data_IF_273654688450
#
_entry.id   IF_273654688450
#
_cell.length_a   1.000
_cell.length_b   1.000
_cell.length_c   1.000
_cell.angle_alpha   90.00
_cell.angle_beta   90.00
_cell.angle_gamma   90.00
#
_symmetry.space_group_name_H-M   'P 1'
#
loop_
_entity.id
_entity.type
_entity.pdbx_description
1 polymer ?
#
# COMPACT_ATOMS: atom_id res chain seq x y z
N UNK A 1 -15.46 -7.68 62.77
CA UNK A 1 -14.61 -6.68 63.80
C UNK A 1 -13.95 -5.55 63.37
N UNK A 2 -14.16 -4.43 62.80
CA UNK A 2 -13.86 -3.09 62.39
C UNK A 2 -13.43 -2.36 63.32
N UNK A 3 -12.14 -1.36 63.35
CA UNK A 3 -11.48 -0.14 64.16
C UNK A 3 -11.72 0.75 63.30
N UNK A 4 -12.29 2.19 63.96
CA UNK A 4 -11.41 3.27 64.27
C UNK A 4 -11.40 4.13 63.24
N UNK A 5 -12.50 5.13 62.95
CA UNK A 5 -12.30 6.61 62.46
C UNK A 5 -11.59 6.87 63.02
N UNK A 6 -10.45 8.28 63.17
CA UNK A 6 -9.38 8.76 63.22
C UNK A 6 -10.62 10.09 62.63
N UNK A 7 -10.73 10.85 63.25
CA UNK A 7 -11.08 11.96 63.33
C UNK A 7 -10.03 13.20 62.83
N UNK A 8 -11.17 14.66 61.92
CA UNK A 8 -10.20 15.13 61.42
C UNK A 8 -10.05 16.30 62.23
N UNK A 9 -8.74 17.18 61.75
CA UNK A 9 -8.54 18.43 62.47
C UNK A 9 -9.13 19.71 61.73
N UNK A 10 -9.63 20.62 62.21
CA UNK A 10 -10.11 21.95 61.65
C UNK A 10 -8.93 23.13 61.42
N UNK A 11 -8.41 22.48 60.32
CA UNK A 11 -7.28 23.60 59.45
C UNK A 11 -7.88 25.21 59.49
N UNK A 12 -7.22 26.17 59.39
CA UNK A 12 -7.73 27.57 59.69
C UNK A 12 -7.34 28.05 58.23
N UNK A 13 -8.63 28.95 57.92
CA UNK A 13 -9.02 29.73 56.49
C UNK A 13 -7.16 30.39 56.03
N UNK A 14 -6.74 29.76 55.92
CA UNK A 14 -5.10 30.60 55.20
C UNK A 14 -5.89 31.96 54.41
N UNK A 15 -5.66 33.21 54.94
CA UNK A 15 -5.95 34.63 54.05
C UNK A 15 -5.17 34.27 52.30
N UNK A 16 -5.96 34.46 51.77
CA UNK A 16 -5.35 34.26 50.24
C UNK A 16 -4.88 36.16 49.93
N UNK A 17 -3.36 35.55 49.43
CA UNK A 17 -2.56 36.59 48.44
C UNK A 17 -3.36 37.14 47.38
N UNK A 18 -3.37 37.88 47.28
CA UNK A 18 -4.18 39.36 46.37
C UNK A 18 -3.90 38.53 44.69
N UNK A 19 -4.59 38.27 43.84
CA UNK A 19 -4.23 37.69 42.51
C UNK A 19 -3.44 38.70 41.38
N UNK A 20 -2.34 38.20 41.04
CA UNK A 20 -2.32 39.02 39.74
C UNK A 20 -2.98 39.21 38.77
N UNK A 21 -3.24 41.03 38.25
CA UNK A 21 -3.89 41.74 37.61
C UNK A 21 -3.88 40.85 36.52
N UNK A 22 -4.96 40.90 35.39
CA UNK A 22 -5.33 40.84 33.93
C UNK A 22 -4.85 41.76 33.31
N UNK A 23 -3.46 41.44 32.94
CA UNK A 23 -2.74 42.10 31.56
C UNK A 23 -3.84 41.56 30.56
N UNK A 24 -4.53 42.82 30.24
CA UNK A 24 -5.13 42.55 28.48
C UNK A 24 -3.77 43.08 27.55
N UNK A 25 -3.63 41.97 26.85
CA UNK A 25 -2.47 41.90 25.78
C UNK A 25 -2.02 40.41 25.56
N UNK A 26 -2.27 40.49 24.47
CA UNK A 26 -1.56 39.04 23.66
C UNK A 26 -2.90 38.12 23.32
N UNK A 27 -3.58 38.60 22.32
CA UNK A 27 -4.74 37.86 21.52
C UNK A 27 -4.40 36.45 20.77
N UNK A 28 -5.21 35.31 20.62
CA UNK A 28 -4.34 34.22 20.29
C UNK A 28 -3.43 34.30 18.50
N UNK A 29 -2.33 33.66 19.82
CA UNK A 29 -1.71 33.28 18.66
C UNK A 29 -1.91 32.25 17.17
N UNK A 30 -2.89 32.87 16.49
CA UNK A 30 -3.05 32.45 14.87
C UNK A 30 -1.80 32.59 13.99
N UNK A 31 -0.94 31.20 14.26
CA UNK A 31 -0.28 31.32 13.35
C UNK A 31 0.92 29.62 13.47
N UNK A 32 0.91 28.68 12.27
CA UNK A 32 0.39 28.86 10.80
C UNK A 32 -0.05 27.42 10.67
N UNK A 33 -1.23 27.15 11.08
CA UNK A 33 -2.12 26.24 10.73
C UNK A 33 -2.50 26.08 8.89
N UNK A 34 -2.11 27.01 8.55
CA UNK A 34 -2.37 26.93 6.96
C UNK A 34 -1.25 26.62 6.12
N UNK A 35 0.10 26.62 6.35
CA UNK A 35 1.03 25.93 6.16
C UNK A 35 1.62 24.69 6.08
N UNK A 36 0.63 24.11 6.81
CA UNK A 36 0.97 22.62 6.89
C UNK A 36 0.24 22.37 6.08
N UNK A 37 -1.13 23.01 5.96
CA UNK A 37 -2.28 22.65 4.77
C UNK A 37 -1.80 22.89 3.20
N UNK A 38 -1.28 23.49 3.00
CA UNK A 38 -0.39 23.75 1.53
C UNK A 38 0.45 22.90 1.42
N UNK A 39 1.55 22.43 2.27
CA UNK A 39 2.28 21.99 2.48
C UNK A 39 1.79 20.38 1.81
N UNK A 40 0.88 19.49 2.02
CA UNK A 40 0.16 18.69 2.26
C UNK A 40 -0.62 18.46 0.49
N UNK A 41 -1.22 19.48 0.60
CA UNK A 41 -2.42 19.62 -0.98
C UNK A 41 -1.06 19.55 -2.27
N UNK A 42 0.40 19.46 -2.52
CA UNK A 42 1.33 19.76 -3.37
C UNK A 42 1.85 18.16 -3.08
N UNK A 43 1.29 17.30 -2.70
CA UNK A 43 2.19 15.85 -2.62
C UNK A 43 2.33 15.36 -4.10
N UNK A 44 0.91 15.29 -5.00
CA UNK A 44 1.35 14.36 -6.01
C UNK A 44 1.61 15.28 -6.82
N UNK A 45 1.93 16.28 -6.97
CA UNK A 45 3.09 17.46 -8.13
C UNK A 45 4.42 17.21 -7.72
N UNK A 46 5.00 16.86 -6.88
CA UNK A 46 6.38 16.04 -6.22
C UNK A 46 6.33 14.73 -6.78
N UNK A 47 5.45 13.94 -6.27
CA UNK A 47 5.82 12.51 -7.20
C UNK A 47 5.60 12.68 -8.72
N UNK A 48 4.68 13.23 -9.06
CA UNK A 48 4.73 13.23 -10.78
C UNK A 48 6.11 13.76 -11.07
N UNK A 49 7.02 14.92 -10.62
CA UNK A 49 8.62 15.56 -10.96
C UNK A 49 9.27 14.35 -10.49
N UNK A 50 9.24 13.21 -9.49
CA UNK A 50 9.36 11.99 -9.54
C UNK A 50 9.63 10.85 -10.09
N UNK A 51 8.57 10.55 -10.66
CA UNK A 51 8.26 9.36 -11.02
C UNK A 51 8.88 9.70 -12.59
N UNK A 52 8.93 11.06 -12.99
CA UNK A 52 9.29 11.49 -14.27
C UNK A 52 10.73 11.79 -14.47
N UNK A 53 11.02 12.11 -13.62
CA UNK A 53 12.51 11.85 -13.24
C UNK A 53 13.29 10.85 -13.15
N UNK A 54 12.75 9.45 -12.71
CA UNK A 54 13.30 8.12 -12.79
C UNK A 54 12.46 6.70 -13.91
N UNK A 55 13.19 6.23 -14.05
CA UNK A 55 12.89 5.18 -15.18
C UNK A 55 12.63 3.58 -13.84
N UNK A 56 12.55 3.54 -12.86
CA UNK A 56 12.31 2.26 -12.14
C UNK A 56 10.75 1.97 -13.16
N UNK A 57 10.51 0.45 -12.79
CA UNK A 57 9.26 0.19 -13.23
C UNK A 57 8.30 0.24 -11.83
N UNK A 58 6.71 1.08 -12.57
CA UNK A 58 6.40 1.47 -11.36
C UNK A 58 5.04 0.30 -10.93
N UNK A 59 5.08 -1.18 -11.82
CA UNK A 59 4.83 -2.42 -11.09
C UNK A 59 5.72 -3.15 -10.98
N UNK A 60 5.56 -3.47 -9.73
CA UNK A 60 6.08 -4.68 -9.17
C UNK A 60 6.65 -6.00 -10.02
N UNK A 61 7.92 -6.24 -10.05
CA UNK A 61 8.30 -7.43 -11.11
C UNK A 61 7.88 -8.62 -10.51
N UNK A 62 7.62 -9.13 -9.74
CA UNK A 62 7.67 -10.09 -9.28
C UNK A 62 6.46 -11.09 -9.53
N UNK A 63 5.28 -10.54 -8.99
CA UNK A 63 3.66 -10.44 -9.45
C UNK A 63 3.16 -10.99 -10.82
N UNK A 64 4.20 -9.30 -11.41
CA UNK A 64 3.72 -9.40 -13.35
C UNK A 64 4.64 -10.39 -13.93
N UNK A 65 5.48 -10.66 -13.63
CA UNK A 65 6.17 -12.03 -13.94
C UNK A 65 5.43 -13.00 -13.97
N UNK A 66 5.10 -13.68 -13.40
CA UNK A 66 4.54 -14.65 -12.73
C UNK A 66 2.66 -14.63 -13.06
N UNK A 67 2.08 -13.65 -13.38
CA UNK A 67 1.27 -13.52 -14.67
C UNK A 67 1.67 -13.77 -15.75
N UNK A 68 2.38 -13.03 -16.79
CA UNK A 68 3.15 -13.30 -17.66
C UNK A 68 3.42 -14.86 -18.07
N UNK A 69 4.02 -15.22 -17.52
CA UNK A 69 4.58 -17.14 -17.10
C UNK A 69 3.18 -17.78 -17.17
N UNK A 70 1.96 -17.31 -16.39
CA UNK A 70 0.97 -18.17 -16.02
C UNK A 70 0.18 -17.97 -17.33
N UNK A 71 0.08 -16.85 -17.92
CA UNK A 71 -0.96 -16.61 -19.49
C UNK A 71 0.13 -17.75 -20.31
N UNK A 72 1.36 -17.08 -20.26
CA UNK A 72 1.96 -17.72 -21.59
C UNK A 72 1.46 -19.61 -21.74
N UNK A 73 1.99 -19.94 -20.35
CA UNK A 73 1.70 -21.50 -19.95
C UNK A 73 0.59 -21.87 -20.47
N UNK A 74 -0.98 -20.92 -19.88
CA UNK A 74 -2.29 -21.46 -20.11
C UNK A 74 -2.44 -21.58 -21.88
N UNK A 75 -2.29 -20.41 -22.53
CA UNK A 75 -2.01 -20.51 -24.31
C UNK A 75 -1.80 -21.24 -24.36
N UNK A 76 -0.60 -22.13 -24.28
CA UNK A 76 0.58 -23.35 -25.31
C UNK A 76 -0.07 -24.59 -24.74
N UNK A 77 -0.95 -24.95 -23.60
CA UNK A 77 -1.92 -25.90 -22.63
C UNK A 77 -2.58 -25.99 -24.13
N UNK A 78 -3.30 -25.28 -23.99
CA UNK A 78 -4.45 -25.25 -25.02
C UNK A 78 -4.62 -25.47 -26.58
N UNK A 79 -3.29 -25.00 -26.72
CA UNK A 79 -2.77 -25.65 -28.31
C UNK A 79 -2.42 -27.22 -28.03
N UNK A 80 -1.08 -27.51 -27.13
CA UNK A 80 -1.37 -28.23 -27.07
C UNK A 80 -2.29 -29.50 -27.23
N UNK A 81 -3.51 -29.05 -26.11
CA UNK A 81 -4.86 -29.71 -25.61
C UNK A 81 -5.77 -30.15 -27.10
N UNK A 82 -5.32 -29.42 -27.92
CA UNK A 82 -6.60 -29.44 -29.24
C UNK A 82 -5.57 -30.28 -29.96
N UNK A 83 -4.21 -30.41 -30.04
CA UNK A 83 -3.50 -31.34 -30.78
C UNK A 83 -3.41 -32.92 -29.99
N UNK A 84 -3.56 -32.84 -28.75
CA UNK A 84 -3.95 -34.71 -27.90
C UNK A 84 -5.81 -34.71 -28.67
N UNK A 85 -6.90 -33.56 -28.96
CA UNK A 85 -7.70 -34.11 -29.16
C UNK A 85 -7.89 -34.48 -30.69
N UNK A 86 -6.83 -33.93 -31.31
CA UNK A 86 -7.14 -34.15 -32.73
C UNK A 86 -6.50 -35.69 -32.78
N UNK A 87 -5.77 -36.28 -32.53
CA UNK A 87 -5.14 -37.29 -31.86
C UNK A 87 -6.08 -38.32 -31.62
N UNK A 88 -7.39 -37.86 -31.14
CA UNK A 88 -7.94 -38.64 -30.32
C UNK A 88 -7.67 -39.29 -29.04
N UNK A 89 -7.06 -38.30 -28.37
CA UNK A 89 -6.36 -38.41 -26.76
C UNK A 89 -7.15 -37.11 -25.97
N UNK A 90 -7.89 -38.06 -24.89
CA UNK A 90 -7.77 -36.79 -24.13
C UNK A 90 -6.61 -36.31 -22.81
N UNK A 91 -5.35 -37.38 -23.01
CA UNK A 91 -4.33 -37.32 -22.05
C UNK A 91 -3.53 -36.50 -23.15
N UNK A 92 -3.13 -35.13 -22.55
CA UNK A 92 -1.65 -34.63 -23.22
C UNK A 92 -0.01 -35.55 -22.75
N UNK A 93 -0.01 -35.35 -23.63
CA UNK A 93 1.84 -36.02 -23.85
C UNK A 93 2.59 -34.62 -24.72
N UNK A 94 4.11 -35.20 -24.28
CA UNK A 94 5.19 -34.32 -24.53
C UNK A 94 5.09 -33.84 -26.12
N UNK A 95 4.61 -35.15 -27.15
CA UNK A 95 4.93 -34.62 -28.25
C UNK A 95 3.49 -33.60 -28.72
N UNK A 96 2.55 -33.38 -28.29
CA UNK A 96 1.22 -32.64 -28.10
C UNK A 96 2.31 -31.05 -27.99
N UNK A 97 3.04 -31.01 -27.05
CA UNK A 97 3.65 -29.35 -26.90
C UNK A 97 4.84 -29.01 -27.30
N UNK A 98 5.37 -30.17 -27.81
CA UNK A 98 6.69 -29.93 -28.73
C UNK A 98 5.78 -29.87 -30.29
N UNK A 99 4.79 -30.52 -30.52
CA UNK A 99 4.29 -29.90 -31.77
C UNK A 99 3.90 -28.80 -31.72
N UNK A 100 3.11 -28.35 -30.86
CA UNK A 100 2.05 -26.95 -30.48
C UNK A 100 3.04 -25.81 -30.61
N UNK A 101 4.48 -25.90 -30.10
CA UNK A 101 5.97 -25.38 -29.75
C UNK A 101 6.17 -24.85 -31.78
N UNK A 102 6.22 -26.07 -32.20
CA UNK A 102 6.67 -26.09 -33.50
C UNK A 102 5.75 -25.63 -34.33
N UNK A 103 4.64 -25.93 -34.03
CA UNK A 103 3.37 -24.79 -35.18
C UNK A 103 3.37 -23.72 -34.99
N UNK A 104 3.58 -22.77 -33.91
CA UNK A 104 3.40 -21.11 -33.13
C UNK A 104 5.21 -20.75 -33.79
N UNK A 105 6.18 -21.63 -34.38
CA UNK A 105 7.48 -20.59 -34.69
C UNK A 105 8.19 -20.41 -34.05
N UNK A 106 9.02 -19.66 -34.41
CA UNK A 106 9.92 -19.38 -33.26
C UNK A 106 9.21 -17.70 -32.71
N UNK A 107 8.54 -17.13 -33.53
CA UNK A 107 8.32 -15.80 -33.09
C UNK A 107 7.16 -16.00 -31.98
N UNK A 108 6.21 -16.59 -32.25
CA UNK A 108 5.57 -16.91 -31.14
C UNK A 108 5.90 -18.03 -29.83
N UNK A 109 7.05 -18.19 -29.92
CA UNK A 109 7.93 -19.42 -28.76
C UNK A 109 8.96 -18.36 -28.00
N UNK A 110 9.36 -17.24 -28.75
CA UNK A 110 10.43 -16.03 -28.03
C UNK A 110 9.56 -15.35 -27.72
N UNK A 111 9.30 -14.80 -26.66
CA UNK A 111 9.32 -13.29 -26.51
C UNK A 111 10.29 -12.90 -26.25
#
# INVERSE_FOLDING_TARGET
MGPRRRSRKPEAPRRRSPSPTPALGGGPSLGPSSRQHGRRRQAWLREIRKLQKSTHLLIRKYPFSRLAAEAFLVHLFEDAYLLALHAGRVTLFPKDVQLARRIRGIEAGLG
#
